data_IF_296423202110
#
_entry.id   IF_296423202110
#
_cell.length_a   1.000
_cell.length_b   1.000
_cell.length_c   1.000
_cell.angle_alpha   90.00
_cell.angle_beta   90.00
_cell.angle_gamma   90.00
#
_symmetry.space_group_name_H-M   'P 1'
#
loop_
_entity.id
_entity.type
_entity.pdbx_description
1 polymer ?
#
# COMPACT_ATOMS: atom_id res chain seq x y z
N UNK A 1 43.37 9.88 -39.18
CA UNK A 1 42.30 10.90 -38.99
C UNK A 1 41.94 10.22 -37.69
N UNK A 2 42.51 10.52 -36.72
CA UNK A 2 41.68 9.80 -35.55
C UNK A 2 41.76 10.42 -34.09
N UNK A 3 42.30 11.48 -33.93
CA UNK A 3 43.11 12.03 -32.97
C UNK A 3 41.16 13.06 -32.74
N UNK A 4 40.83 13.48 -33.37
CA UNK A 4 39.40 14.64 -33.60
C UNK A 4 38.66 13.56 -32.85
N UNK A 5 38.07 12.35 -33.78
CA UNK A 5 37.18 11.47 -33.24
C UNK A 5 37.34 11.11 -31.73
N UNK A 6 38.38 10.71 -30.91
CA UNK A 6 38.68 10.30 -30.15
C UNK A 6 38.28 11.60 -29.04
N UNK A 7 38.44 12.74 -29.11
CA UNK A 7 38.65 13.50 -28.56
C UNK A 7 37.23 14.49 -28.28
N UNK A 8 35.93 13.87 -29.15
CA UNK A 8 34.27 13.89 -29.49
C UNK A 8 33.88 12.82 -28.10
N UNK A 9 34.69 11.77 -28.33
CA UNK A 9 34.16 10.65 -27.08
C UNK A 9 34.75 10.51 -25.85
N UNK A 10 34.87 12.49 -25.08
CA UNK A 10 35.13 12.68 -24.33
C UNK A 10 34.65 13.52 -23.94
N UNK A 11 33.54 14.06 -24.50
CA UNK A 11 32.67 15.69 -23.56
C UNK A 11 32.39 15.38 -22.50
N UNK A 12 31.38 14.31 -21.85
CA UNK A 12 31.04 14.16 -20.73
C UNK A 12 31.94 14.19 -19.55
N UNK A 13 32.79 14.18 -19.72
CA UNK A 13 34.28 14.15 -18.50
C UNK A 13 34.71 15.31 -18.25
N UNK A 14 34.28 16.52 -19.47
CA UNK A 14 34.67 17.66 -19.31
C UNK A 14 33.82 18.99 -18.41
N UNK A 15 32.69 17.69 -18.36
CA UNK A 15 31.45 18.57 -17.64
C UNK A 15 31.83 18.97 -16.18
N UNK A 16 32.13 19.95 -15.11
CA UNK A 16 32.17 20.43 -14.01
C UNK A 16 31.23 19.30 -13.06
N UNK A 17 31.80 18.91 -11.61
CA UNK A 17 30.75 18.03 -11.26
C UNK A 17 29.18 18.05 -10.91
N UNK A 18 29.17 19.60 -10.83
CA UNK A 18 27.79 20.35 -10.58
C UNK A 18 26.63 20.33 -11.22
N UNK A 19 27.15 20.05 -12.45
CA UNK A 19 26.38 19.73 -14.05
C UNK A 19 26.26 18.64 -14.15
N UNK A 20 26.59 17.06 -13.89
CA UNK A 20 26.75 16.33 -13.72
C UNK A 20 25.84 15.63 -12.86
N UNK A 21 25.69 16.21 -11.51
CA UNK A 21 25.09 15.94 -10.34
C UNK A 21 23.61 16.74 -10.88
N UNK A 22 23.94 17.73 -10.96
CA UNK A 22 22.06 18.29 -11.69
C UNK A 22 21.06 17.47 -12.44
N UNK A 23 22.60 17.17 -14.03
CA UNK A 23 21.93 16.36 -14.54
C UNK A 23 20.71 14.62 -14.18
N UNK A 24 21.94 13.97 -13.02
CA UNK A 24 21.68 13.00 -12.36
C UNK A 24 20.37 13.39 -11.56
N UNK A 25 20.06 14.51 -10.62
CA UNK A 25 19.23 14.76 -10.05
C UNK A 25 17.78 14.88 -11.05
N UNK A 26 17.69 15.03 -11.93
CA UNK A 26 16.30 15.02 -12.70
C UNK A 26 16.20 13.51 -13.22
N UNK A 27 17.05 12.31 -13.08
CA UNK A 27 16.70 11.29 -13.03
C UNK A 27 15.86 10.37 -11.99
N UNK A 28 15.98 8.59 -11.91
CA UNK A 28 15.55 8.33 -10.51
C UNK A 28 16.77 7.90 -9.76
N UNK A 29 16.33 7.58 -8.46
CA UNK A 29 17.62 7.08 -7.14
C UNK A 29 18.27 5.89 -8.16
N UNK A 30 17.18 5.14 -9.03
CA UNK A 30 18.23 3.98 -9.43
C UNK A 30 19.39 4.31 -10.52
N UNK A 31 19.06 5.04 -11.86
CA UNK A 31 19.98 5.81 -12.50
C UNK A 31 20.90 6.44 -11.96
N UNK A 32 20.89 6.90 -11.15
CA UNK A 32 22.01 8.01 -9.57
C UNK A 32 22.67 6.32 -9.22
N UNK A 33 22.38 5.60 -8.93
CA UNK A 33 23.32 4.86 -8.45
C UNK A 33 23.74 3.90 -9.41
N UNK A 34 23.46 3.67 -10.83
CA UNK A 34 23.89 3.06 -12.06
C UNK A 34 25.25 4.09 -12.07
N UNK A 35 24.88 5.44 -12.37
CA UNK A 35 25.36 6.49 -12.31
C UNK A 35 27.28 6.35 -12.05
N UNK A 36 27.04 5.74 -10.40
CA UNK A 36 27.86 6.02 -9.79
C UNK A 36 28.98 5.08 -9.84
N UNK A 37 28.46 3.80 -10.81
CA UNK A 37 29.57 2.78 -11.05
C UNK A 37 30.29 2.88 -12.56
N UNK A 38 29.96 4.07 -12.99
CA UNK A 38 30.79 4.35 -14.80
C UNK A 38 32.22 5.05 -14.22
N UNK A 39 32.31 5.65 -13.22
CA UNK A 39 33.69 6.67 -12.97
C UNK A 39 33.83 7.10 -11.76
N UNK A 40 34.83 7.36 -11.23
CA UNK A 40 34.99 8.14 -10.04
C UNK A 40 34.19 9.57 -10.21
N UNK A 41 34.60 10.25 -10.89
CA UNK A 41 33.56 11.65 -11.07
C UNK A 41 32.24 11.59 -11.18
N UNK A 42 31.58 10.80 -11.77
CA UNK A 42 30.50 10.37 -11.44
C UNK A 42 30.21 9.43 -10.05
N UNK A 43 30.36 8.93 -9.77
CA UNK A 43 29.93 8.44 -8.42
C UNK A 43 30.49 9.43 -7.44
N UNK A 44 31.27 10.62 -7.43
CA UNK A 44 31.34 12.17 -6.39
C UNK A 44 29.94 12.61 -6.89
N UNK A 45 29.42 12.68 -8.29
CA UNK A 45 28.44 13.68 -8.45
C UNK A 45 27.47 13.01 -8.08
N UNK A 46 27.16 11.40 -8.61
CA UNK A 46 25.54 10.93 -8.04
C UNK A 46 25.34 10.47 -6.88
N UNK A 47 26.61 10.80 -5.42
CA UNK A 47 26.71 10.61 -4.34
C UNK A 47 26.25 11.60 -3.85
N UNK A 48 26.53 12.93 -4.12
CA UNK A 48 26.41 14.44 -3.27
C UNK A 48 24.65 14.08 -3.17
N UNK A 49 25.14 14.77 -2.23
CA UNK A 49 23.90 15.30 -1.19
C UNK A 49 22.77 16.29 -1.79
N UNK A 50 23.40 16.94 -2.96
CA UNK A 50 22.61 18.04 -3.84
C UNK A 50 21.69 17.20 -4.95
N UNK A 51 22.09 15.64 -5.08
CA UNK A 51 21.27 14.65 -6.19
C UNK A 51 20.19 14.21 -4.82
N UNK A 52 20.62 13.97 -3.95
CA UNK A 52 19.74 13.05 -3.17
C UNK A 52 18.97 13.98 -2.37
N UNK A 53 19.07 14.85 -2.03
CA UNK A 53 17.93 16.34 -1.60
C UNK A 53 16.76 16.28 -2.36
N UNK A 54 17.05 16.49 -4.23
CA UNK A 54 16.43 16.40 -5.37
C UNK A 54 15.08 14.90 -5.10
N UNK A 55 15.94 14.43 -4.64
CA UNK A 55 15.19 12.32 -4.64
C UNK A 55 14.36 12.59 -3.55
N UNK A 56 14.92 13.14 -2.17
CA UNK A 56 13.88 13.08 -0.56
C UNK A 56 12.82 14.06 -1.24
N UNK A 57 12.86 15.13 -2.01
CA UNK A 57 11.72 16.38 -2.17
C UNK A 57 12.18 17.12 -0.80
N UNK A 58 11.33 18.38 -0.84
CA UNK A 58 12.03 18.94 0.04
C UNK A 58 11.31 19.15 1.19
N UNK A 59 10.10 18.31 1.06
CA UNK A 59 8.65 17.96 2.16
C UNK A 59 8.75 17.22 2.84
N UNK A 60 9.84 16.02 2.88
CA UNK A 60 10.06 14.63 3.76
C UNK A 60 10.84 15.48 5.37
N UNK A 61 11.48 16.51 5.37
CA UNK A 61 12.05 16.81 6.90
C UNK A 61 9.97 17.81 7.64
N UNK A 62 9.35 18.24 6.81
CA UNK A 62 8.05 17.87 7.35
C UNK A 62 7.12 16.83 7.67
N UNK A 63 7.70 15.37 7.18
CA UNK A 63 6.75 14.38 7.59
C UNK A 63 7.61 13.89 8.70
N UNK A 64 8.96 14.02 8.93
CA UNK A 64 10.15 13.48 9.56
C UNK A 64 10.20 14.41 10.83
N UNK A 65 9.70 15.28 11.00
CA UNK A 65 9.28 16.72 12.13
C UNK A 65 8.35 15.69 13.57
N UNK A 66 7.19 14.52 12.22
CA UNK A 66 6.39 13.90 13.19
C UNK A 66 6.79 12.71 13.58
N UNK A 67 7.89 11.96 12.97
CA UNK A 67 8.41 10.89 13.69
C UNK A 67 8.80 10.68 15.20
N UNK A 68 8.34 9.47 15.69
CA UNK A 68 8.53 8.97 17.43
C UNK A 68 9.81 9.36 17.93
N UNK A 69 10.24 8.84 16.54
CA UNK A 69 12.42 8.63 17.04
C UNK A 69 12.93 9.48 15.94
N UNK A 70 14.24 10.07 16.26
CA UNK A 70 14.72 10.27 15.53
C UNK A 70 15.53 9.90 14.68
N UNK A 71 15.62 10.42 13.20
CA UNK A 71 16.24 9.49 12.40
C UNK A 71 17.35 10.69 12.23
N UNK A 72 18.67 9.82 12.70
CA UNK A 72 19.70 10.71 12.18
C UNK A 72 20.72 9.70 11.01
N UNK A 73 21.16 10.20 9.91
CA UNK A 73 21.94 10.01 9.28
C UNK A 73 22.99 11.02 8.80
N UNK A 74 23.96 10.26 8.59
CA UNK A 74 25.25 11.08 7.91
C UNK A 74 25.08 11.85 6.58
N UNK A 75 24.52 11.46 5.50
CA UNK A 75 24.15 11.94 3.93
C UNK A 75 22.66 11.62 3.78
N UNK A 76 22.27 12.37 2.57
CA UNK A 76 20.52 12.07 2.80
C UNK A 76 20.88 11.09 1.81
N UNK A 77 21.84 10.30 0.89
CA UNK A 77 21.55 9.08 0.46
C UNK A 77 21.64 7.53 1.06
N UNK A 78 22.25 8.09 2.27
CA UNK A 78 21.62 7.14 3.81
C UNK A 78 20.63 7.26 3.92
N UNK A 79 19.68 8.71 4.54
CA UNK A 79 18.59 8.58 5.00
C UNK A 79 18.01 7.91 3.81
N UNK A 80 18.01 7.86 2.12
CA UNK A 80 16.81 7.88 1.51
C UNK A 80 17.04 6.41 1.33
N UNK A 81 18.20 5.27 1.66
CA UNK A 81 17.94 4.11 1.67
C UNK A 81 17.90 3.78 3.18
N UNK A 82 17.81 4.30 4.21
CA UNK A 82 17.31 4.70 5.27
C UNK A 82 15.99 4.42 5.62
N UNK A 83 14.93 4.80 5.01
CA UNK A 83 13.44 5.20 4.83
C UNK A 83 12.95 4.13 3.68
N UNK A 84 13.81 3.80 2.70
CA UNK A 84 13.22 2.45 1.63
C UNK A 84 13.43 1.17 2.64
N UNK A 85 14.41 1.06 3.53
CA UNK A 85 14.79 -0.13 4.10
C UNK A 85 13.56 -0.51 5.60
N UNK A 86 13.55 0.53 5.91
CA UNK A 86 12.78 0.70 7.35
C UNK A 86 11.91 1.87 7.55
N UNK A 87 10.43 2.02 7.51
CA UNK A 87 9.67 3.16 7.49
C UNK A 87 9.72 3.23 8.78
N UNK A 88 9.34 4.53 9.14
CA UNK A 88 9.54 5.35 10.93
C UNK A 88 8.06 5.58 10.86
N UNK A 89 7.90 5.23 12.41
CA UNK A 89 6.62 5.40 12.91
C UNK A 89 6.31 6.67 12.82
N UNK A 90 5.22 7.13 13.00
CA UNK A 90 4.76 8.79 12.92
C UNK A 90 3.48 8.86 14.03
N UNK A 91 3.35 9.95 14.72
CA UNK A 91 2.08 10.09 15.21
C UNK A 91 1.80 9.09 16.17
N UNK A 92 2.52 8.67 17.18
CA UNK A 92 2.27 8.29 18.27
C UNK A 92 1.82 6.15 17.50
N UNK A 93 2.69 5.72 16.58
CA UNK A 93 2.86 4.91 16.03
C UNK A 93 1.65 4.55 15.18
N UNK A 94 0.46 5.69 14.62
CA UNK A 94 -0.53 5.31 13.96
C UNK A 94 -0.40 5.14 12.61
N UNK A 95 0.83 5.66 11.87
CA UNK A 95 1.04 5.36 10.88
C UNK A 95 2.63 5.37 10.48
N UNK A 96 3.05 4.88 9.63
CA UNK A 96 4.58 4.59 9.13
C UNK A 96 4.89 5.50 8.04
N UNK A 97 5.97 5.74 7.67
CA UNK A 97 6.50 6.88 6.55
C UNK A 97 7.63 5.72 5.87
N UNK A 98 7.64 5.59 4.82
CA UNK A 98 9.00 5.23 4.06
C UNK A 98 9.25 5.59 2.50
N UNK A 99 10.04 5.33 2.08
CA UNK A 99 9.86 5.41 0.92
C UNK A 99 10.26 4.44 -0.63
N UNK A 100 9.58 4.37 -1.44
CA UNK A 100 9.63 3.42 -2.80
C UNK A 100 10.95 3.85 -3.68
N UNK A 101 11.62 2.58 -3.41
CA UNK A 101 13.23 2.64 -3.67
C UNK A 101 13.41 3.18 -5.42
N UNK A 102 12.82 2.88 -6.46
CA UNK A 102 12.75 3.34 -7.53
C UNK A 102 12.81 4.46 -8.03
N UNK A 103 11.05 5.30 -7.43
CA UNK A 103 10.93 6.76 -7.48
C UNK A 103 11.07 7.65 -7.01
N UNK A 104 11.62 7.07 -5.64
CA UNK A 104 11.22 8.26 -3.94
C UNK A 104 10.25 8.18 -4.22
N UNK A 105 9.46 7.79 -4.72
CA UNK A 105 7.50 8.30 -3.93
C UNK A 105 7.52 7.63 -2.75
N UNK A 106 6.44 8.41 -1.75
CA UNK A 106 6.38 8.39 -0.25
C UNK A 106 5.42 7.33 -0.53
N UNK A 107 5.25 6.44 0.50
CA UNK A 107 4.74 5.35 1.06
C UNK A 107 4.39 5.44 2.23
N UNK A 108 3.16 5.06 2.51
CA UNK A 108 2.11 5.43 4.04
C UNK A 108 1.52 3.96 4.64
N UNK A 109 1.83 4.15 6.02
CA UNK A 109 0.85 2.66 6.37
C UNK A 109 0.22 2.92 7.40
N UNK A 110 -1.18 2.88 7.59
CA UNK A 110 -1.65 3.29 8.33
C UNK A 110 -1.85 1.79 9.62
N UNK A 111 -1.82 1.60 10.58
CA UNK A 111 -1.55 0.85 11.57
C UNK A 111 -3.37 0.42 12.13
N UNK A 112 -3.36 -0.81 12.43
CA UNK A 112 -4.51 -1.34 12.87
C UNK A 112 -5.22 0.21 13.88
N UNK A 113 -4.92 0.56 14.35
CA UNK A 113 -5.15 1.67 15.04
C UNK A 113 -5.37 2.92 14.94
N UNK A 114 -5.17 3.08 13.82
CA UNK A 114 -5.52 4.31 12.96
C UNK A 114 -6.93 3.85 12.03
N UNK A 115 -6.85 2.56 11.67
CA UNK A 115 -8.51 2.37 11.29
C UNK A 115 -9.95 2.65 12.09
N UNK A 116 -11.03 3.09 11.07
CA UNK A 116 -12.07 2.35 12.02
C UNK A 116 -12.68 1.52 11.20
N UNK A 117 -12.36 0.34 12.81
CA UNK A 117 -13.11 -1.21 13.00
C UNK A 117 -14.45 -1.33 13.41
N UNK A 118 -14.92 -1.59 12.85
CA UNK A 118 -16.65 -1.70 13.33
C UNK A 118 -16.42 -3.13 14.42
N UNK A 119 -16.72 -2.54 15.56
CA UNK A 119 -16.58 -3.02 17.21
C UNK A 119 -15.17 -3.59 17.16
N UNK A 120 -14.32 -2.64 16.65
CA UNK A 120 -12.86 -2.49 16.98
C UNK A 120 -12.52 -2.02 18.67
N UNK A 121 -13.79 -1.44 19.24
CA UNK A 121 -13.42 -1.48 20.73
C UNK A 121 -14.20 -2.64 21.54
N UNK A 122 -15.14 -3.39 21.23
CA UNK A 122 -15.53 -4.70 21.82
C UNK A 122 -14.69 -6.24 21.50
N UNK A 123 -14.43 -6.39 22.75
CA UNK A 123 -13.47 -7.65 23.43
C UNK A 123 -14.26 -8.81 23.14
N UNK A 124 -15.45 -8.77 22.63
CA UNK A 124 -15.93 -10.01 21.93
C UNK A 124 -15.32 -10.02 20.79
N UNK A 125 -15.44 -9.12 19.94
CA UNK A 125 -15.12 -9.27 18.47
C UNK A 125 -13.44 -8.86 18.18
N UNK A 126 -13.38 -8.14 18.67
CA UNK A 126 -11.01 -7.91 18.39
C UNK A 126 -11.08 -7.61 19.99
N UNK A 127 -9.49 -8.04 19.69
CA UNK A 127 -8.96 -8.27 20.74
C UNK A 127 -7.40 -7.43 20.29
N UNK A 128 -6.28 -6.57 20.68
CA UNK A 128 -5.53 -5.85 20.95
C UNK A 128 -3.81 -6.70 20.67
N UNK A 129 -3.27 -6.87 20.42
CA UNK A 129 -2.23 -8.29 20.73
C UNK A 129 -1.06 -7.00 20.34
N UNK A 130 -0.37 -7.02 21.49
CA UNK A 130 0.82 -6.30 21.17
C UNK A 130 2.12 -7.32 20.90
N UNK A 131 3.22 -6.51 20.61
CA UNK A 131 4.59 -7.06 20.20
C UNK A 131 4.68 -8.47 19.56
N UNK A 132 3.77 -8.26 18.42
CA UNK A 132 3.74 -9.44 17.42
C UNK A 132 5.05 -9.47 16.54
N UNK A 133 5.98 -10.54 16.52
CA UNK A 133 6.99 -10.80 15.63
C UNK A 133 7.00 -10.72 14.06
N UNK A 134 7.48 -9.86 14.05
CA UNK A 134 7.44 -8.81 12.41
C UNK A 134 6.53 -7.93 12.18
N UNK A 135 5.68 -7.39 13.08
CA UNK A 135 4.86 -6.38 13.14
C UNK A 135 5.96 -5.39 12.78
N UNK A 136 5.30 -4.15 11.72
CA UNK A 136 5.58 -2.48 12.02
C UNK A 136 5.22 -2.32 13.13
N UNK A 137 4.28 -2.65 13.77
CA UNK A 137 3.02 -1.42 14.79
C UNK A 137 2.89 -2.09 16.35
N UNK A 138 3.21 -1.48 17.09
CA UNK A 138 3.57 -1.88 18.47
C UNK A 138 1.98 -3.19 19.17
N UNK A 139 0.94 -2.63 18.30
CA UNK A 139 -0.48 -3.19 18.32
C UNK A 139 -0.79 -3.73 17.07
N UNK A 140 -1.62 -4.56 16.93
CA UNK A 140 -2.75 -5.12 15.90
C UNK A 140 -3.76 -5.43 15.95
N UNK A 141 -4.81 -5.97 15.18
CA UNK A 141 -5.92 -5.86 15.69
C UNK A 141 -6.62 -7.59 15.45
N UNK A 142 -6.68 -7.92 16.47
CA UNK A 142 -7.33 -9.74 15.99
C UNK A 142 -8.40 -10.20 16.50
N UNK A 143 -9.02 -10.42 15.19
CA UNK A 143 -11.02 -10.82 14.71
C UNK A 143 -11.01 -12.22 15.92
N UNK A 144 -12.10 -11.92 16.87
CA UNK A 144 -12.32 -12.74 17.70
C UNK A 144 -13.60 -13.90 17.17
N UNK A 145 -14.36 -13.06 16.93
CA UNK A 145 -15.89 -13.71 16.15
C UNK A 145 -16.93 -12.91 15.76
N UNK A 146 -17.11 -12.59 14.57
CA UNK A 146 -17.75 -11.43 14.20
C UNK A 146 -18.82 -12.50 12.89
N UNK A 147 -19.99 -11.83 12.30
CA UNK A 147 -20.32 -11.84 11.41
C UNK A 147 -20.38 -11.01 10.17
N UNK A 148 -20.20 -9.44 10.56
CA UNK A 148 -20.19 -8.30 9.95
C UNK A 148 -18.57 -7.87 9.66
N UNK A 149 -17.61 -7.94 8.96
CA UNK A 149 -16.40 -7.27 8.82
C UNK A 149 -16.86 -5.78 8.21
N UNK A 150 -16.25 -4.96 8.89
CA UNK A 150 -15.56 -3.49 7.92
C UNK A 150 -14.60 -2.97 8.55
N UNK A 151 -13.79 -2.73 8.21
CA UNK A 151 -12.33 -1.78 8.24
C UNK A 151 -12.64 -0.62 7.29
N UNK A 152 -12.30 0.47 8.01
CA UNK A 152 -11.79 1.83 6.80
C UNK A 152 -10.87 2.55 7.48
N UNK A 153 -9.89 2.68 6.34
CA UNK A 153 -8.51 3.58 6.60
C UNK A 153 -9.02 4.84 5.90
N UNK A 154 -8.33 6.08 6.47
CA UNK A 154 -8.47 7.86 5.64
C UNK A 154 -7.07 8.06 5.44
N UNK A 155 -6.82 8.57 4.29
CA UNK A 155 -5.62 9.65 4.30
C UNK A 155 -5.62 10.67 3.54
N UNK A 156 -5.10 11.67 4.42
CA UNK A 156 -4.77 12.84 3.06
C UNK A 156 -4.07 12.80 2.24
N UNK A 157 -4.56 13.45 1.11
CA UNK A 157 -3.63 13.03 -0.48
C UNK A 157 -2.72 14.09 -0.35
N UNK A 158 -2.56 15.14 0.24
CA UNK A 158 -1.45 16.16 0.49
C UNK A 158 -0.19 15.19 0.48
N UNK A 159 -0.38 13.96 1.71
CA UNK A 159 0.85 13.68 1.89
C UNK A 159 1.23 12.59 1.08
N UNK A 160 0.68 12.62 0.26
CA UNK A 160 1.27 11.56 -0.97
C UNK A 160 2.08 12.60 -2.00
N UNK A 161 2.90 11.51 -2.45
CA UNK A 161 3.73 12.41 -3.79
C UNK A 161 2.45 12.55 -5.40
N UNK A 162 2.68 14.01 -5.70
CA UNK A 162 1.62 14.09 -6.79
C UNK A 162 2.26 13.58 -8.06
N UNK A 163 1.41 13.23 -8.89
CA UNK A 163 1.66 13.07 -10.11
C UNK A 163 2.02 11.43 -10.53
N UNK A 164 1.24 10.68 -9.19
CA UNK A 164 1.60 9.00 -8.52
C UNK A 164 0.45 8.37 -8.85
N UNK A 165 0.09 6.99 -9.53
CA UNK A 165 -0.69 6.05 -9.08
C UNK A 165 -0.52 5.49 -7.75
N UNK A 166 -1.44 5.17 -7.01
CA UNK A 166 -0.94 4.35 -5.88
C UNK A 166 -1.75 2.81 -5.95
N UNK A 167 -1.22 2.21 -4.75
CA UNK A 167 -2.70 1.13 -4.98
C UNK A 167 -2.38 0.60 -2.94
N UNK A 168 -3.52 0.44 -2.58
CA UNK A 168 -4.00 0.81 -1.00
C UNK A 168 -3.93 -0.86 -0.72
N UNK A 169 -3.38 -1.67 0.22
CA UNK A 169 -2.90 -3.52 0.38
C UNK A 169 -3.81 -3.02 1.94
N UNK A 170 -4.25 -4.80 1.84
CA UNK A 170 -4.83 -4.82 3.60
C UNK A 170 -3.44 -5.95 3.77
N UNK A 171 -2.47 -5.30 4.88
CA UNK A 171 -1.57 -6.24 5.34
C UNK A 171 -1.89 -6.75 6.67
N UNK A 172 -1.78 -8.77 6.82
CA UNK A 172 -2.80 -8.83 7.59
C UNK A 172 -1.72 -10.29 7.35
N UNK A 173 -2.23 -11.07 8.53
CA UNK A 173 -2.09 -12.53 9.29
C UNK A 173 -3.22 -13.40 9.66
N UNK A 174 -3.15 -14.95 9.58
CA UNK A 174 -4.35 -15.37 9.74
C UNK A 174 -3.70 -16.47 11.06
N UNK A 175 -4.10 -16.24 12.35
CA UNK A 175 -4.04 -16.99 13.20
C UNK A 175 -4.21 -18.67 12.62
N UNK A 176 -3.93 -19.58 13.57
CA UNK A 176 -3.83 -20.91 13.17
C UNK A 176 -5.69 -21.54 14.01
N UNK A 177 -6.32 -20.80 14.36
CA UNK A 177 -7.66 -21.50 14.83
C UNK A 177 -8.90 -20.46 14.16
N UNK A 178 -7.91 -20.27 12.90
CA UNK A 178 -9.12 -18.77 11.99
C UNK A 178 -9.57 -19.67 11.17
N UNK A 179 -11.25 -19.25 10.95
CA UNK A 179 -11.86 -20.09 10.36
C UNK A 179 -13.03 -18.76 9.47
N UNK A 180 -13.93 -18.57 8.26
CA UNK A 180 -14.60 -17.87 8.15
C UNK A 180 -13.93 -16.93 6.80
N UNK A 181 -12.95 -17.01 6.71
CA UNK A 181 -12.55 -16.03 5.67
C UNK A 181 -11.75 -17.05 4.43
N UNK A 182 -11.82 -18.06 4.44
CA UNK A 182 -11.64 -18.48 3.12
C UNK A 182 -13.09 -17.99 1.96
N UNK A 183 -12.83 -18.28 0.55
CA UNK A 183 -13.76 -17.95 -0.36
C UNK A 183 -14.41 -19.04 -1.06
N UNK A 184 -15.00 -19.72 0.04
CA UNK A 184 -15.42 -21.19 -1.09
C UNK A 184 -16.73 -20.40 -1.72
N UNK A 185 -17.34 -21.46 -2.36
CA UNK A 185 -18.15 -21.13 -3.61
C UNK A 185 -19.73 -21.28 -3.41
N UNK A 186 -20.23 -20.22 -3.88
CA UNK A 186 -21.82 -20.01 -3.24
C UNK A 186 -21.85 -19.02 -2.27
N UNK A 187 -20.66 -18.21 -2.01
CA UNK A 187 -20.68 -17.36 -0.67
C UNK A 187 -20.25 -15.89 -1.55
N UNK A 188 -20.45 -14.76 -1.04
CA UNK A 188 -20.10 -13.40 -1.70
C UNK A 188 -19.11 -13.25 -0.76
N UNK A 189 -17.93 -13.21 -1.08
CA UNK A 189 -16.21 -12.63 -1.02
C UNK A 189 -16.71 -11.30 -0.15
N UNK A 190 -15.91 -11.26 0.66
CA UNK A 190 -15.35 -9.44 1.18
C UNK A 190 -15.14 -8.82 -0.28
N UNK A 191 -15.13 -7.31 -0.51
CA UNK A 191 -15.11 -6.58 -1.15
C UNK A 191 -14.16 -5.32 -0.70
N UNK A 192 -14.01 -4.77 -1.49
CA UNK A 192 -12.76 -3.30 -1.37
C UNK A 192 -13.47 -2.39 -1.97
N UNK A 193 -13.13 -0.88 -1.99
CA UNK A 193 -13.75 0.11 -2.24
C UNK A 193 -12.17 0.90 -1.99
N UNK A 194 -11.71 1.76 -3.33
CA UNK A 194 -11.06 2.61 -2.86
C UNK A 194 -11.53 4.14 -3.34
N UNK A 195 -11.71 5.17 -2.84
CA UNK A 195 -12.06 6.53 -3.26
C UNK A 195 -11.58 7.85 -2.83
N UNK A 196 -11.27 8.69 -3.88
CA UNK A 196 -10.98 9.82 -3.56
C UNK A 196 -12.42 10.53 -3.79
N UNK A 197 -12.50 11.39 -2.57
CA UNK A 197 -13.35 12.35 -1.96
C UNK A 197 -12.12 13.54 -1.85
N UNK A 198 -12.89 14.89 -2.84
CA UNK A 198 -12.35 16.04 -2.77
C UNK A 198 -13.34 17.18 -2.14
N UNK A 199 -12.80 17.55 -0.94
CA UNK A 199 -13.75 18.66 -0.25
C UNK A 199 -14.79 19.70 -1.28
N UNK A 200 -15.73 19.56 -1.19
CA UNK A 200 -16.53 20.68 -1.72
C UNK A 200 -16.25 21.78 -1.39
N UNK A 201 -15.60 22.93 -2.23
CA UNK A 201 -15.88 24.13 -1.23
C UNK A 201 -16.94 24.31 -0.98
N UNK A 202 -16.71 25.26 0.58
CA UNK A 202 -18.11 25.48 1.10
C UNK A 202 -19.16 26.73 0.81
N UNK A 203 -20.46 26.18 0.37
CA UNK A 203 -21.28 27.46 0.15
C UNK A 203 -22.78 27.15 0.72
N UNK A 204 -23.37 27.32 1.58
CA UNK A 204 -24.52 27.65 1.92
C UNK A 204 -25.43 26.23 2.64
N UNK A 205 -25.83 26.53 3.59
CA UNK A 205 -27.06 25.46 4.24
C UNK A 205 -27.91 24.95 3.19
N UNK A 206 -27.46 23.24 3.25
CA UNK A 206 -28.87 22.79 2.03
C UNK A 206 -28.56 21.73 2.68
N UNK A 207 -29.87 20.48 3.48
CA UNK A 207 -29.31 19.05 3.06
C UNK A 207 -28.31 18.99 2.28
N UNK A 208 -27.06 17.92 2.82
CA UNK A 208 -25.84 17.18 2.28
C UNK A 208 -26.83 15.77 1.81
N UNK A 209 -26.91 15.72 0.49
CA UNK A 209 -26.98 14.52 -0.40
C UNK A 209 -25.56 14.79 -0.55
N UNK A 210 -24.45 13.09 -1.03
CA UNK A 210 -23.38 13.02 -1.21
C UNK A 210 -23.10 13.49 -2.49
N UNK A 211 -22.39 14.20 -3.00
CA UNK A 211 -21.53 14.22 -3.98
C UNK A 211 -20.94 13.33 -4.48
N UNK A 212 -21.61 12.52 -6.18
CA UNK A 212 -20.55 11.57 -6.26
C UNK A 212 -18.43 11.83 -6.33
N UNK A 213 -17.90 10.20 -5.48
CA UNK A 213 -16.50 10.82 -5.61
C UNK A 213 -16.11 10.82 -6.75
N UNK A 214 -14.95 11.42 -6.99
CA UNK A 214 -14.34 11.80 -8.69
C UNK A 214 -13.66 10.72 -9.01
N UNK A 215 -13.09 9.11 -8.64
CA UNK A 215 -13.14 8.48 -8.66
C UNK A 215 -12.93 7.46 -7.95
N UNK A 216 -14.07 5.91 -8.30
CA UNK A 216 -14.01 4.78 -7.29
C UNK A 216 -13.22 3.73 -7.83
N UNK A 217 -12.80 2.80 -7.18
CA UNK A 217 -12.29 1.10 -7.65
C UNK A 217 -12.80 0.42 -6.78
N UNK A 218 -13.66 -0.95 -6.90
CA UNK A 218 -14.04 -1.72 -6.13
C UNK A 218 -13.56 -3.27 -6.93
N UNK A 219 -12.70 -4.15 -5.73
CA UNK A 219 -12.90 -4.95 -6.17
C UNK A 219 -13.03 -6.40 -4.97
N UNK A 220 -13.24 -7.72 -5.90
CA UNK A 220 -13.58 -8.70 -4.86
C UNK A 220 -12.11 -9.20 -4.13
N UNK A 221 -12.07 -9.76 -2.80
CA UNK A 221 -11.09 -10.00 -2.10
C UNK A 221 -11.26 -11.45 -1.71
N UNK A 222 -10.02 -11.98 -1.97
CA UNK A 222 -9.98 -13.43 -1.10
C UNK A 222 -8.71 -12.94 0.27
N UNK A 223 -9.32 -13.83 1.29
CA UNK A 223 -8.39 -13.33 2.38
C UNK A 223 -7.69 -14.76 2.79
N UNK A 224 -8.32 -16.19 2.16
CA UNK A 224 -7.28 -17.44 2.57
C UNK A 224 -7.19 -18.17 1.26
N UNK A 225 -6.05 -17.97 0.71
CA UNK A 225 -5.92 -19.01 -0.27
C UNK A 225 -5.51 -20.51 -0.11
N UNK A 226 -6.73 -21.51 -0.28
CA UNK A 226 -6.37 -22.97 0.12
C UNK A 226 -5.41 -23.81 -0.74
N UNK A 227 -4.26 -23.48 -0.23
CA UNK A 227 -3.41 -24.47 -0.60
C UNK A 227 -2.78 -24.48 -2.02
N UNK A 228 -2.27 -23.43 -2.39
CA UNK A 228 -0.83 -23.21 -3.39
C UNK A 228 -1.12 -22.07 -4.65
N UNK A 229 -0.22 -22.66 -5.56
CA UNK A 229 -0.39 -21.68 -7.17
C UNK A 229 -1.91 -22.26 -7.74
N UNK A 230 -1.98 -23.46 -7.75
CA UNK A 230 -3.10 -23.99 -8.46
C UNK A 230 -4.73 -23.87 -8.00
N UNK A 231 -5.24 -22.99 -6.60
CA UNK A 231 -6.12 -22.42 -6.61
C UNK A 231 -6.46 -20.87 -7.00
N UNK A 232 -5.95 -19.90 -7.26
CA UNK A 232 -5.42 -18.63 -7.49
C UNK A 232 -5.91 -19.14 -9.60
N UNK A 233 -5.31 -19.95 -9.98
CA UNK A 233 -6.06 -20.49 -11.09
C UNK A 233 -7.37 -21.18 -11.01
N UNK A 234 -7.73 -21.73 -9.99
CA UNK A 234 -9.02 -22.00 -9.91
C UNK A 234 -9.90 -21.33 -9.65
N UNK A 235 -9.76 -19.86 -9.15
CA UNK A 235 -10.89 -18.92 -8.97
C UNK A 235 -10.74 -18.45 -10.80
N UNK A 236 -10.05 -18.60 -11.32
CA UNK A 236 -10.18 -18.38 -12.83
C UNK A 236 -10.57 -19.14 -13.29
N UNK A 237 -11.05 -20.09 -13.09
CA UNK A 237 -12.13 -21.64 -13.50
C UNK A 237 -13.70 -21.88 -13.45
N UNK A 238 -13.82 -21.78 -13.93
CA UNK A 238 -15.71 -22.96 -13.91
C UNK A 238 -15.66 -23.70 -12.97
N UNK A 239 -16.26 -23.92 -11.49
CA UNK A 239 -15.86 -25.03 -10.72
C UNK A 239 -16.90 -25.44 -10.29
N UNK A 240 -17.61 -26.89 -11.05
CA UNK A 240 -18.67 -27.39 -10.38
C UNK A 240 -18.50 -27.98 -9.44
N UNK A 241 -19.45 -27.63 -8.01
CA UNK A 241 -19.05 -28.44 -6.69
C UNK A 241 -20.54 -28.67 -6.30
N UNK A 242 -20.62 -30.24 -5.23
CA UNK A 242 -22.07 -30.50 -5.32
C UNK A 242 -21.95 -30.09 -3.90
N UNK A 243 -23.47 -29.11 -3.34
CA UNK A 243 -23.51 -28.78 -2.10
C UNK A 243 -24.43 -30.12 -1.58
N UNK A 244 -24.14 -30.49 -0.56
CA UNK A 244 -24.89 -31.54 0.01
C UNK A 244 -25.30 -30.65 1.63
N UNK A 245 -27.18 -30.88 1.09
CA UNK A 245 -27.99 -30.03 2.43
C UNK A 245 -27.79 -31.46 3.38
N UNK A 246 -27.38 -30.92 4.76
CA UNK A 246 -27.95 -32.10 5.95
C UNK A 246 -29.39 -32.32 6.14
N UNK A 247 -30.36 -32.16 5.17
CA UNK A 247 -31.60 -32.89 5.59
C UNK A 247 -31.95 -32.99 3.93
N UNK A 248 -33.05 -34.33 3.79
CA UNK A 248 -34.01 -34.62 2.62
C UNK A 248 -34.21 -33.67 1.64
N UNK A 249 -33.14 -33.40 1.07
CA UNK A 249 -33.31 -32.68 -0.36
C UNK A 249 -32.19 -32.70 -1.29
N UNK A 250 -32.58 -32.56 -2.52
CA UNK A 250 -31.55 -33.03 -3.58
C UNK A 250 -30.40 -32.00 -3.66
N UNK A 251 -29.37 -32.95 -3.88
CA UNK A 251 -28.13 -32.29 -4.07
C UNK A 251 -28.20 -31.05 -4.93
N UNK A 252 -27.43 -29.72 -4.63
CA UNK A 252 -27.53 -28.70 -5.85
C UNK A 252 -26.25 -28.70 -5.99
N UNK A 253 -26.00 -28.74 -7.06
CA UNK A 253 -24.99 -28.33 -8.18
C UNK A 253 -24.70 -27.18 -8.37
N UNK A 254 -24.21 -26.36 -7.54
CA UNK A 254 -23.52 -24.64 -7.44
C UNK A 254 -22.30 -24.90 -8.31
N UNK A 255 -22.66 -23.29 -9.25
CA UNK A 255 -21.21 -23.45 -10.40
C UNK A 255 -20.86 -22.10 -9.84
N UNK A 256 -19.20 -21.95 -9.41
CA UNK A 256 -18.43 -21.38 -9.37
C UNK A 256 -18.36 -20.20 -11.01
N UNK A 257 -18.61 -19.42 -10.88
CA UNK A 257 -18.25 -18.23 -12.03
C UNK A 257 -16.60 -18.02 -12.06
N UNK A 258 -16.18 -17.91 -12.83
CA UNK A 258 -14.49 -17.57 -13.20
C UNK A 258 -14.44 -16.02 -12.75
N UNK A 259 -14.35 -15.15 -11.24
CA UNK A 259 -14.15 -14.15 -11.08
C UNK A 259 -12.66 -13.79 -11.44
N UNK A 260 -11.55 -13.61 -12.92
CA UNK A 260 -10.56 -13.04 -13.53
C UNK A 260 -10.32 -11.60 -12.74
N UNK A 261 -11.11 -10.87 -11.97
CA UNK A 261 -10.95 -9.69 -11.08
C UNK A 261 -10.64 -10.14 -9.87
N UNK A 262 -10.55 -11.18 -8.86
CA UNK A 262 -10.46 -11.42 -7.51
C UNK A 262 -9.28 -11.27 -7.24
N UNK A 263 -8.65 -10.57 -6.54
CA UNK A 263 -7.53 -9.92 -5.95
C UNK A 263 -7.12 -10.93 -4.78
N UNK A 264 -6.27 -12.39 -4.85
CA UNK A 264 -5.91 -13.15 -3.65
C UNK A 264 -4.85 -12.57 -3.54
N UNK A 265 -4.21 -12.88 -1.71
CA UNK A 265 -3.06 -12.61 -1.17
C UNK A 265 -2.12 -13.06 -1.48
N UNK A 266 -1.03 -12.32 -1.06
CA UNK A 266 0.10 -12.78 -1.28
C UNK A 266 1.37 -12.70 -0.45
N UNK A 267 2.28 -13.75 0.45
CA UNK A 267 3.35 -13.57 0.95
C UNK A 267 4.12 -12.80 1.15
N UNK A 268 4.55 -12.20 2.16
CA UNK A 268 5.70 -11.21 2.31
C UNK A 268 6.61 -11.49 2.54
N UNK A 269 7.90 -10.99 2.57
CA UNK A 269 9.14 -11.65 3.18
C UNK A 269 9.02 -11.36 4.88
N UNK A 270 8.33 -10.66 5.41
CA UNK A 270 8.20 -10.16 6.86
C UNK A 270 7.56 -10.85 7.93
N UNK A 271 6.87 -11.93 6.95
CA UNK A 271 6.04 -13.09 7.61
C UNK A 271 4.37 -12.37 7.69
N UNK A 272 3.94 -11.35 7.09
CA UNK A 272 3.00 -11.27 7.00
C UNK A 272 2.11 -11.69 5.29
N UNK A 273 0.85 -11.37 5.07
CA UNK A 273 0.37 -11.69 3.77
C UNK A 273 -0.12 -10.30 3.26
N UNK A 274 -0.07 -9.96 2.25
CA UNK A 274 -0.80 -8.36 1.56
C UNK A 274 -1.51 -8.89 0.84
N UNK A 275 -3.14 -8.27 0.65
CA UNK A 275 -3.96 -8.52 -0.41
C UNK A 275 -4.00 -6.78 -1.07
N UNK A 276 -4.10 -6.34 -2.40
CA UNK A 276 -4.70 -4.90 -3.31
C UNK A 276 -5.80 -4.89 -2.77
N UNK A 277 -6.78 -3.71 -2.49
CA UNK A 277 -7.73 -3.17 -2.44
C UNK A 277 -8.47 -2.43 -3.32
N UNK A 278 -7.80 -1.76 -3.95
CA UNK A 278 -7.45 -1.37 -4.84
C UNK A 278 -6.22 0.49 -5.21
N UNK A 279 -6.90 0.85 -6.45
CA UNK A 279 -5.94 1.60 -6.82
C UNK A 279 -6.51 3.28 -7.43
N UNK A 280 -6.05 4.25 -7.38
CA UNK A 280 -6.33 5.61 -7.33
C UNK A 280 -4.62 6.73 -7.76
N UNK A 281 -4.77 7.39 -8.35
CA UNK A 281 -4.24 8.20 -9.41
C UNK A 281 -4.14 9.90 -8.45
N UNK A 282 -3.11 9.82 -7.74
CA UNK A 282 -2.83 11.79 -7.82
C UNK A 282 -2.15 12.97 -8.69
N UNK A 283 -3.43 13.58 -8.32
CA UNK A 283 -3.00 14.90 -9.63
C UNK A 283 -1.77 15.05 -9.68
N UNK A 284 -1.01 15.37 -10.92
CA UNK A 284 0.29 16.15 -10.72
C UNK A 284 0.56 18.02 -10.13
N UNK A 285 -0.86 18.72 -10.18
CA UNK A 285 -0.87 19.83 -9.62
C UNK A 285 -1.65 19.70 -7.66
N UNK A 286 -0.92 18.40 -7.21
CA UNK A 286 -1.62 18.03 -6.02
C UNK A 286 -3.22 18.21 -6.15
N UNK A 287 -4.09 17.86 -5.00
CA UNK A 287 -4.97 17.76 -5.20
C UNK A 287 -5.51 18.90 -3.99
N UNK A 288 -6.52 19.34 -3.76
CA UNK A 288 -6.71 20.11 -2.93
C UNK A 288 -6.29 19.72 -1.39
N UNK A 289 -5.99 20.61 -0.26
CA UNK A 289 -5.71 20.38 0.92
C UNK A 289 -6.75 19.33 1.80
N UNK A 290 -7.84 19.51 1.21
CA UNK A 290 -8.93 18.84 1.88
C UNK A 290 -9.14 17.52 1.38
N UNK A 291 -8.70 16.87 -0.05
CA UNK A 291 -9.06 15.90 -0.65
C UNK A 291 -8.49 15.09 0.37
N UNK A 292 -8.82 13.58 0.43
CA UNK A 292 -8.64 12.37 1.27
C UNK A 292 -9.16 10.97 0.05
N UNK A 293 -7.94 10.03 0.15
CA UNK A 293 -8.48 8.44 0.08
C UNK A 293 -9.05 8.26 1.00
N UNK A 294 -10.21 7.42 0.39
CA UNK A 294 -10.93 6.95 1.48
C UNK A 294 -10.98 5.20 0.97
N UNK A 295 -10.21 4.09 1.80
CA UNK A 295 -10.38 2.63 1.90
C UNK A 295 -10.98 1.90 2.85
N UNK A 296 -11.60 1.12 2.02
CA UNK A 296 -12.74 0.20 2.94
C UNK A 296 -12.58 -1.26 2.52
N UNK A 297 -12.86 -2.06 3.10
CA UNK A 297 -12.84 -3.42 3.07
C UNK A 297 -13.95 -3.66 3.95
N UNK A 298 -14.49 -5.03 3.28
CA UNK A 298 -15.69 -4.91 4.00
C UNK A 298 -16.43 -6.95 3.65
N UNK A 299 -17.49 -7.00 4.35
CA UNK A 299 -18.15 -8.45 4.50
C UNK A 299 -19.27 -8.39 5.08
N UNK A 300 -20.08 -7.33 4.87
CA UNK A 300 -21.40 -7.17 5.61
C UNK A 300 -22.40 -7.90 5.13
N UNK A 301 -22.68 -8.40 3.67
CA UNK A 301 -24.00 -9.61 3.26
C UNK A 301 -23.50 -11.09 3.71
N UNK A 302 -22.65 -11.27 4.28
CA UNK A 302 -22.55 -12.93 3.88
C UNK A 302 -22.66 -14.09 5.36
N UNK A 303 -23.17 -12.74 6.41
CA UNK A 303 -23.66 -13.29 7.77
C UNK A 303 -23.13 -14.28 7.88
N UNK A 304 -21.71 -14.68 7.83
CA UNK A 304 -20.97 -15.55 7.76
C UNK A 304 -20.15 -15.29 8.91
N UNK A 305 -20.16 -16.44 10.42
CA UNK A 305 -18.60 -15.72 11.45
C UNK A 305 -17.93 -16.45 10.98
N UNK A 306 -16.95 -15.72 11.37
CA UNK A 306 -15.02 -15.72 10.85
C UNK A 306 -14.70 -15.12 12.06
N UNK A 307 -13.41 -15.63 12.30
CA UNK A 307 -12.53 -15.18 13.56
C UNK A 307 -10.77 -15.81 12.51
N UNK A 308 -9.87 -14.74 13.64
CA UNK A 308 -8.46 -15.13 13.16
C UNK A 308 -7.64 -14.43 12.43
N UNK A 309 -8.48 -13.49 11.83
CA UNK A 309 -7.79 -12.03 10.89
C UNK A 309 -7.16 -11.38 11.59
N UNK A 310 -5.48 -11.23 11.66
CA UNK A 310 -4.99 -10.34 12.48
C UNK A 310 -4.28 -9.33 11.75
N UNK A 311 -4.74 -8.52 12.02
CA UNK A 311 -5.35 -6.75 10.58
C UNK A 311 -3.43 -6.02 11.64
N UNK A 312 -2.66 -5.46 10.55
CA UNK A 312 -1.55 -4.91 10.88
C UNK A 312 -1.73 -3.59 10.19
N UNK A 313 -2.56 -3.23 9.18
CA UNK A 313 -2.98 -2.19 8.62
C UNK A 313 -2.92 -2.33 7.32
N UNK A 314 -3.50 -0.78 6.58
CA UNK A 314 -3.79 -0.75 5.18
C UNK A 314 -2.31 0.28 4.57
N UNK A 315 -1.62 -0.28 3.78
CA UNK A 315 -0.25 0.35 3.02
C UNK A 315 -0.67 1.15 1.70
N UNK A 316 -0.28 1.84 1.93
CA UNK A 316 -0.77 2.73 0.35
C UNK A 316 0.87 3.11 0.07
N UNK A 317 0.80 2.52 -1.33
CA UNK A 317 2.20 2.59 -1.80
C UNK A 317 2.13 2.81 -3.26
N UNK A 318 2.97 3.42 -4.06
CA UNK A 318 3.30 3.73 -5.63
C UNK A 318 2.84 2.58 -6.15
N UNK A 319 2.58 2.57 -7.46
CA UNK A 319 1.71 1.58 -8.26
C UNK A 319 2.82 1.62 -9.48
N UNK A 320 3.51 0.63 -9.86
CA UNK A 320 4.51 0.94 -11.08
C UNK A 320 3.75 0.65 -12.12
N UNK A 321 3.80 2.10 -12.96
CA UNK A 321 3.07 0.96 -14.06
C UNK A 321 4.12 0.29 -14.70
N UNK A 322 3.51 -0.77 -15.70
CA UNK A 322 3.92 -1.93 -16.30
C UNK A 322 4.45 -1.42 -17.79
#
# INVERSE_FOLDING_TARGET
MDAEAAAAAAEIYRLPEECVAYAISLTTPGDACQSSALSPAFRAAADSDAVWARFLRPDHAAVLARADEPVECESKKELFSRLCDNPVLLDGATMSFGLERRSGAKCFMLAARALNIVWGDDPSCWIWTAGLPGSRFPEVAELVDVCWLEITGKLSLSLLSPGTTYAAYLVYAISDDSYGLECHIGMLPPKATVTVISGSGGGGGGKTTPTPPATSTSHTICLQHMQGEEEAAAHRRKTQYMRLRRSYGRNKMLTREADPDIRCPRPRGDGWAEVELGEFAVAAGGEDDDAVVEVRFEEVDSRRWKRGLIVQGIEIRPKHAC
#
